data_IF_005523670800
#
_entry.id   IF_005523670800
#
_cell.length_a   1.000
_cell.length_b   1.000
_cell.length_c   1.000
_cell.angle_alpha   90.00
_cell.angle_beta   90.00
_cell.angle_gamma   90.00
#
_symmetry.space_group_name_H-M   'P 1'
#
loop_
_entity.id
_entity.type
_entity.pdbx_description
1 polymer ?
#
# COMPACT_ATOMS: atom_id res chain seq x y z
N UNK A 1 -15.60 -0.97 1.91
CA UNK A 1 -14.46 -0.08 0.93
C UNK A 1 -13.52 -1.47 1.29
N UNK A 2 -13.01 -1.16 -0.59
CA UNK A 2 -12.09 -2.29 -0.81
C UNK A 2 -10.76 -1.97 0.18
N UNK A 3 -10.03 -3.05 0.13
CA UNK A 3 -8.74 -2.91 -0.08
C UNK A 3 -7.53 -1.68 -0.65
N UNK A 4 -8.03 -1.95 -1.74
CA UNK A 4 -7.69 -1.12 -2.77
C UNK A 4 -7.49 0.19 -2.72
N UNK A 5 -8.68 0.25 -2.29
CA UNK A 5 -9.46 1.87 -2.11
C UNK A 5 -8.61 2.58 -0.79
N UNK A 6 -8.77 1.53 0.52
CA UNK A 6 -7.87 1.61 1.72
C UNK A 6 -6.81 2.08 1.58
N UNK A 7 -5.90 1.47 0.62
CA UNK A 7 -4.26 1.81 0.48
C UNK A 7 -4.21 3.24 0.20
N UNK A 8 -4.47 3.02 -1.49
CA UNK A 8 -4.57 4.28 -1.73
C UNK A 8 -5.56 5.83 -0.86
N UNK A 9 -6.15 5.82 -0.28
CA UNK A 9 -6.65 6.59 0.85
C UNK A 9 -5.71 7.10 1.78
N UNK A 10 -5.37 6.23 2.61
CA UNK A 10 -4.04 6.40 3.51
C UNK A 10 -2.60 6.76 2.65
N UNK A 11 -2.24 6.51 2.02
CA UNK A 11 -0.78 6.80 1.37
C UNK A 11 -1.28 8.33 0.89
N UNK A 12 -2.64 8.49 0.30
CA UNK A 12 -2.67 10.67 0.05
C UNK A 12 -3.05 10.63 0.54
N UNK A 13 -3.78 10.59 2.10
CA UNK A 13 -3.56 11.65 3.21
C UNK A 13 -2.53 11.25 3.85
N UNK A 14 -1.41 10.77 4.14
CA UNK A 14 -0.48 10.63 4.64
C UNK A 14 0.97 11.54 3.61
N UNK A 15 0.31 12.16 2.39
CA UNK A 15 0.90 12.92 1.40
C UNK A 15 2.18 11.86 1.12
N UNK A 16 1.84 10.18 0.40
CA UNK A 16 2.92 9.93 0.13
C UNK A 16 2.64 9.39 -1.76
N UNK A 17 4.06 9.51 -2.08
CA UNK A 17 3.41 8.75 -3.25
C UNK A 17 3.82 7.40 -3.50
N UNK A 18 3.32 6.57 -4.45
CA UNK A 18 3.49 5.11 -4.45
C UNK A 18 4.99 4.04 -4.62
N UNK A 19 5.78 5.35 -4.85
CA UNK A 19 7.54 5.10 -4.75
C UNK A 19 7.55 5.21 -3.05
N UNK A 20 7.34 6.41 -2.48
CA UNK A 20 7.51 6.24 -1.49
C UNK A 20 6.72 5.25 -0.32
N UNK A 21 5.52 4.84 -0.09
CA UNK A 21 5.24 3.29 0.00
C UNK A 21 5.71 2.40 -0.23
N UNK A 22 6.24 1.81 -1.08
CA UNK A 22 7.06 1.23 -1.57
C UNK A 22 8.39 0.85 -0.85
N UNK A 23 9.17 2.33 -0.73
CA UNK A 23 10.15 2.32 -0.53
C UNK A 23 9.80 1.25 1.46
N UNK A 24 8.57 1.99 1.83
CA UNK A 24 8.32 2.02 3.48
C UNK A 24 8.54 0.73 3.91
N UNK A 25 7.71 -0.25 2.42
CA UNK A 25 7.21 -1.69 2.95
C UNK A 25 8.45 -2.43 2.11
N UNK A 26 9.38 -1.59 1.75
CA UNK A 26 10.63 -2.64 1.31
C UNK A 26 9.99 -3.65 -0.19
N UNK A 27 9.23 -2.90 -1.22
CA UNK A 27 8.37 -3.78 -2.46
C UNK A 27 8.78 -3.10 -3.30
N UNK A 28 8.25 -3.17 -4.48
CA UNK A 28 8.41 -2.60 -5.64
C UNK A 28 7.80 -1.57 -6.30
N UNK A 29 7.95 -0.32 -6.04
CA UNK A 29 6.10 -0.11 -6.91
C UNK A 29 5.47 -0.19 -7.55
N UNK A 30 5.48 -1.39 -8.29
CA UNK A 30 4.98 -1.83 -9.51
C UNK A 30 3.96 -2.89 -8.29
N UNK A 31 4.29 -3.33 -7.12
CA UNK A 31 3.60 -4.08 -6.22
C UNK A 31 2.54 -2.92 -5.61
N UNK A 32 2.51 -1.95 -5.43
CA UNK A 32 1.44 -0.61 -4.74
C UNK A 32 0.64 -0.77 -6.15
N UNK A 33 1.38 -0.32 -7.16
CA UNK A 33 0.28 -0.01 -7.90
C UNK A 33 -0.80 -1.40 -8.25
N UNK A 34 -0.35 -2.23 -8.33
CA UNK A 34 -1.23 -3.51 -8.58
C UNK A 34 -2.25 -3.69 -7.28
N UNK A 35 -1.92 -3.66 -6.07
CA UNK A 35 -2.09 -3.17 -5.50
C UNK A 35 -3.62 -2.25 -5.16
N UNK A 36 -3.44 -1.13 -5.70
CA UNK A 36 -4.52 -0.17 -5.65
C UNK A 36 -5.26 -0.28 -6.68
N UNK A 37 -4.80 -0.47 -8.11
CA UNK A 37 -5.76 -1.09 -9.03
C UNK A 37 -6.81 -2.39 -8.86
N UNK A 38 -6.05 -3.44 -7.40
CA UNK A 38 -6.89 -4.67 -7.78
C UNK A 38 -6.27 -5.42 -8.12
N UNK A 39 -5.26 -5.50 -9.02
CA UNK A 39 -4.82 -6.45 -9.48
C UNK A 39 -4.16 -8.02 -9.02
N UNK A 40 -3.60 -7.28 -7.54
CA UNK A 40 -3.34 -8.78 -6.66
C UNK A 40 -3.25 -7.70 -5.40
N UNK A 41 -3.19 -8.59 -4.74
CA UNK A 41 -3.55 -8.14 -3.22
C UNK A 41 -1.91 -8.49 -2.54
N UNK A 42 -1.89 -7.70 -1.15
CA UNK A 42 -0.79 -7.72 -0.75
C UNK A 42 -0.94 -8.95 0.27
N UNK A 43 0.03 -9.45 0.68
CA UNK A 43 0.39 -10.70 1.80
C UNK A 43 -0.03 -10.38 2.59
N UNK A 44 -0.07 -11.84 3.77
CA UNK A 44 0.17 -11.44 4.76
C UNK A 44 1.00 -10.51 5.80
N UNK A 45 2.10 -10.84 5.47
CA UNK A 45 3.23 -9.95 5.84
C UNK A 45 3.10 -8.55 5.46
N UNK A 46 2.61 -7.92 4.56
CA UNK A 46 2.80 -6.95 3.66
C UNK A 46 1.79 -6.09 4.25
N UNK A 47 0.38 -6.95 4.34
CA UNK A 47 -1.32 -6.46 5.48
C UNK A 47 -0.23 -5.61 6.43
N UNK A 48 0.55 -6.84 7.23
CA UNK A 48 0.96 -6.79 8.56
C UNK A 48 1.77 -5.19 8.98
N UNK A 49 2.47 -5.01 7.84
CA UNK A 49 3.24 -3.87 7.51
C UNK A 49 2.14 -2.68 7.63
N UNK A 50 1.56 -2.79 6.29
CA UNK A 50 0.49 -1.44 6.39
C UNK A 50 -0.14 -0.86 7.58
N UNK A 51 -0.41 -2.31 7.94
CA UNK A 51 -1.21 -1.90 9.54
C UNK A 51 -0.18 -0.65 10.94
N UNK A 52 1.03 -1.24 10.72
CA UNK A 52 1.98 -0.85 11.71
C UNK A 52 2.46 0.52 11.02
N UNK A 53 2.57 1.01 9.85
CA UNK A 53 3.16 1.90 8.61
C UNK A 53 1.51 2.93 9.62
N UNK A 54 0.27 2.75 9.25
CA UNK A 54 -0.71 3.60 9.27
C UNK A 54 -1.60 3.27 10.64
N UNK A 55 -1.82 2.81 11.59
CA UNK A 55 -2.04 2.69 12.73
C UNK A 55 -1.44 3.37 13.55
#
# INVERSE_FOLDING_TARGET
>A
MKLSDKIVGLRKSNGMSQEDLAEKLDVSRQAISRWESGAAMPDENNILQLRKLFD
#
